data_IF_585800528578
#
_entry.id   IF_585800528578
#
_cell.length_a   1.000
_cell.length_b   1.000
_cell.length_c   1.000
_cell.angle_alpha   90.00
_cell.angle_beta   90.00
_cell.angle_gamma   90.00
#
_symmetry.space_group_name_H-M   'P 1'
#
loop_
_entity.id
_entity.type
_entity.pdbx_description
1 polymer ?
#
# COMPACT_ATOMS: atom_id res chain seq x y z
N UNK A 1 11.59 -6.69 -5.43
CA UNK A 1 11.97 -4.95 -5.30
C UNK A 1 11.23 -4.28 -5.95
N UNK A 2 10.59 -4.30 -7.50
CA UNK A 2 10.95 -3.46 -8.81
C UNK A 2 9.66 -3.35 -8.49
N UNK A 3 8.53 -4.24 -8.59
CA UNK A 3 7.31 -3.58 -8.06
C UNK A 3 6.84 -2.85 -7.06
N UNK A 4 7.48 -2.77 -6.01
CA UNK A 4 7.55 -1.70 -5.02
C UNK A 4 8.23 -0.25 -5.32
N UNK A 5 9.38 -0.14 -5.90
CA UNK A 5 9.55 0.83 -6.67
C UNK A 5 8.80 1.65 -7.60
N UNK A 6 8.03 0.74 -8.38
CA UNK A 6 7.30 0.93 -9.91
C UNK A 6 6.31 1.35 -9.16
N UNK A 7 5.52 1.12 -8.05
CA UNK A 7 4.12 1.34 -7.11
C UNK A 7 4.66 2.87 -6.13
N UNK A 8 5.91 3.29 -6.16
CA UNK A 8 6.05 4.23 -5.32
C UNK A 8 6.71 5.28 -6.19
N UNK A 9 6.83 5.11 -7.17
CA UNK A 9 7.00 6.25 -8.34
C UNK A 9 6.16 6.67 -8.91
N UNK A 10 4.91 5.09 -9.37
CA UNK A 10 3.91 5.65 -9.74
C UNK A 10 2.63 6.66 -9.25
N UNK A 11 2.83 6.01 -7.88
CA UNK A 11 2.04 7.04 -6.76
C UNK A 11 2.91 8.58 -6.86
N UNK A 12 3.32 8.67 -7.12
CA UNK A 12 4.03 10.16 -7.22
C UNK A 12 3.88 11.08 -8.29
N UNK A 13 3.61 10.45 -9.35
CA UNK A 13 3.34 10.44 -10.77
C UNK A 13 2.30 10.91 -10.75
N UNK A 14 1.08 10.25 -9.91
CA UNK A 14 -0.27 10.20 -10.07
C UNK A 14 -0.85 11.43 -9.80
N UNK A 15 -0.66 12.42 -8.53
CA UNK A 15 -0.77 13.41 -8.33
C UNK A 15 -2.40 13.08 -7.97
N UNK A 16 -3.02 14.67 -7.75
CA UNK A 16 -4.27 14.78 -7.35
C UNK A 16 -5.23 14.15 -8.02
N UNK A 17 -4.96 14.07 -9.42
CA UNK A 17 -5.53 13.12 -10.75
C UNK A 17 -6.06 12.08 -10.81
N UNK A 18 -5.65 11.49 -9.74
CA UNK A 18 -6.27 9.79 -9.54
C UNK A 18 -6.36 8.72 -10.16
N UNK A 19 -5.12 8.21 -10.91
CA UNK A 19 -5.92 6.75 -11.66
C UNK A 19 -5.55 5.81 -10.62
N UNK A 20 -7.17 5.47 -10.49
CA UNK A 20 -8.02 4.54 -9.76
C UNK A 20 -7.08 3.26 -9.92
N UNK A 21 -6.60 2.61 -8.48
CA UNK A 21 -5.59 1.31 -8.72
C UNK A 21 -6.46 0.52 -9.04
N UNK A 22 -6.47 -0.64 -10.20
CA UNK A 22 -7.08 -1.55 -10.26
C UNK A 22 -7.90 -2.37 -9.21
N UNK A 23 -8.70 -2.80 -9.10
CA UNK A 23 -9.24 -3.57 -7.63
C UNK A 23 -8.19 -5.12 -7.31
N UNK A 24 -8.37 -5.62 -8.58
CA UNK A 24 -7.36 -6.90 -8.52
C UNK A 24 -5.53 -6.40 -7.94
N UNK A 25 -5.17 -5.08 -8.04
CA UNK A 25 -3.82 -5.33 -7.61
C UNK A 25 -3.95 -4.40 -6.38
N UNK A 26 -5.24 -3.75 -5.95
CA UNK A 26 -5.10 -3.52 -4.73
C UNK A 26 -5.05 -4.71 -3.91
N UNK A 27 -6.66 -5.82 -4.05
CA UNK A 27 -6.98 -6.75 -3.36
C UNK A 27 -5.73 -7.58 -2.61
N UNK A 28 -4.89 -8.41 -3.98
CA UNK A 28 -3.39 -8.66 -3.83
C UNK A 28 -2.68 -7.93 -3.00
N UNK A 29 -2.26 -6.80 -2.68
CA UNK A 29 -1.43 -6.09 -1.78
C UNK A 29 -2.11 -5.99 -0.52
N UNK A 30 -3.68 -6.20 -0.23
CA UNK A 30 -4.06 -6.47 0.71
C UNK A 30 -3.69 -7.56 1.36
N UNK A 31 -4.01 -9.26 0.70
CA UNK A 31 -3.63 -10.16 1.14
C UNK A 31 -2.14 -10.39 1.37
N UNK A 32 -1.57 -9.81 0.63
CA UNK A 32 0.33 -9.19 0.99
C UNK A 32 0.46 -8.72 2.15
N UNK A 33 -0.36 -7.68 2.49
CA UNK A 33 -0.31 -7.35 3.92
C UNK A 33 -0.81 -7.81 5.20
N UNK A 34 -1.64 -8.64 5.07
CA UNK A 34 -2.52 -9.43 6.07
C UNK A 34 -1.58 -10.91 6.20
N UNK A 35 -0.89 -11.10 5.27
CA UNK A 35 -0.41 -12.12 5.62
C UNK A 35 1.61 -11.98 6.09
N UNK A 36 1.24 -11.03 6.09
CA UNK A 36 2.62 -10.48 6.37
C UNK A 36 2.76 -10.59 7.53
N UNK A 37 4.51 -11.25 7.59
CA UNK A 37 4.98 -11.93 9.01
C UNK A 37 6.83 -11.61 9.24
N UNK A 38 6.93 -10.99 10.49
CA UNK A 38 8.72 -10.45 9.62
C UNK A 38 9.60 -11.69 9.59
N UNK A 39 9.33 -13.50 9.92
CA UNK A 39 9.83 -14.45 9.79
C UNK A 39 11.67 -13.96 9.67
N UNK A 40 12.85 -14.23 8.86
CA UNK A 40 14.15 -14.18 8.80
C UNK A 40 14.41 -12.76 8.46
N UNK A 41 13.17 -11.49 8.62
CA UNK A 41 13.77 -10.37 8.14
C UNK A 41 13.81 -9.53 9.39
N UNK A 42 14.94 -8.50 9.29
CA UNK A 42 15.15 -7.51 10.31
C UNK A 42 14.17 -7.10 10.46
N UNK A 43 13.93 -5.81 11.86
CA UNK A 43 12.83 -5.25 12.03
C UNK A 43 12.89 -4.06 11.24
N UNK A 44 14.09 -3.64 11.00
CA UNK A 44 14.08 -2.73 10.01
C UNK A 44 13.57 -2.69 8.45
N UNK A 45 13.89 -3.94 8.04
CA UNK A 45 13.15 -4.17 6.55
C UNK A 45 11.82 -4.78 6.82
N UNK A 46 11.36 -6.09 8.07
CA UNK A 46 9.96 -5.48 7.95
C UNK A 46 9.11 -4.00 8.10
N UNK A 47 9.83 -3.21 8.91
CA UNK A 47 9.01 -1.96 9.15
C UNK A 47 8.71 -1.56 7.81
N UNK A 48 9.87 -0.74 7.12
CA UNK A 48 9.84 -0.88 5.34
C UNK A 48 8.85 -1.44 5.01
N UNK A 49 8.53 -2.78 4.97
CA UNK A 49 7.30 -3.56 3.60
C UNK A 49 6.14 -2.93 4.57
N UNK A 50 5.64 -3.25 5.98
CA UNK A 50 4.78 -3.04 6.54
C UNK A 50 4.12 -1.42 6.19
N UNK A 51 5.17 -0.64 6.00
CA UNK A 51 4.50 0.97 5.67
C UNK A 51 4.28 0.98 4.38
N UNK A 52 4.80 0.08 3.08
CA UNK A 52 4.53 -0.04 1.94
C UNK A 52 3.20 -0.49 1.39
N UNK A 53 2.91 -1.58 2.47
CA UNK A 53 1.64 -2.49 2.49
C UNK A 53 0.44 -1.71 3.17
N UNK A 54 0.40 -1.10 4.09
CA UNK A 54 -0.19 -0.46 5.09
C UNK A 54 -1.13 0.60 4.27
N UNK A 55 -0.35 1.31 3.02
CA UNK A 55 -0.61 2.25 2.38
C UNK A 55 -2.22 1.46 1.33
N UNK A 56 -2.11 0.37 1.48
CA UNK A 56 -3.11 -0.38 0.31
C UNK A 56 -4.40 -0.77 1.09
N UNK A 57 -3.87 -0.56 2.44
CA UNK A 57 -5.48 -0.83 3.45
C UNK A 57 -6.27 0.00 3.30
N UNK A 58 -8.14 0.02 3.06
CA UNK A 58 -9.08 0.77 3.49
C UNK A 58 -9.31 1.77 4.44
N UNK A 59 -8.66 0.75 6.03
CA UNK A 59 -8.84 1.89 7.14
C UNK A 59 -7.94 2.88 7.32
N UNK A 60 -6.88 3.18 6.39
CA UNK A 60 -6.15 4.36 6.18
C UNK A 60 -6.43 5.23 5.06
N UNK A 61 -6.98 4.80 3.87
CA UNK A 61 -7.90 5.95 2.63
C UNK A 61 -9.30 6.29 3.11
N UNK A 62 -9.48 6.78 4.20
CA UNK A 62 -11.13 7.43 4.09
C UNK A 62 -10.33 9.08 3.90
N UNK A 63 -10.18 9.62 3.03
CA UNK A 63 -10.62 10.78 3.12
C UNK A 63 -11.96 10.90 3.01
N UNK A 64 -13.04 11.52 4.10
CA UNK A 64 -14.29 11.59 4.52
C UNK A 64 -14.87 10.41 5.07
N UNK A 65 -13.92 10.68 6.38
CA UNK A 65 -15.78 10.78 7.76
C UNK A 65 -16.13 12.20 7.79
N UNK A 66 -16.75 12.39 6.20
CA UNK A 66 -17.47 13.74 6.37
C UNK A 66 -18.84 12.54 5.70
N UNK A 67 -19.59 12.45 6.77
CA UNK A 67 -21.24 12.78 6.73
C UNK A 67 -21.49 13.31 7.42
N UNK A 68 -22.30 14.60 7.15
CA UNK A 68 -22.80 15.66 7.83
C UNK A 68 -22.11 16.26 8.88
#
# INVERSE_FOLDING_TARGET
>A
EEANHWWKNARQRLGAGGVAIPADVRNRKVVEFLELKQGDMTVAEYATKFESLSAFSPYYNTPEAEYD
#
